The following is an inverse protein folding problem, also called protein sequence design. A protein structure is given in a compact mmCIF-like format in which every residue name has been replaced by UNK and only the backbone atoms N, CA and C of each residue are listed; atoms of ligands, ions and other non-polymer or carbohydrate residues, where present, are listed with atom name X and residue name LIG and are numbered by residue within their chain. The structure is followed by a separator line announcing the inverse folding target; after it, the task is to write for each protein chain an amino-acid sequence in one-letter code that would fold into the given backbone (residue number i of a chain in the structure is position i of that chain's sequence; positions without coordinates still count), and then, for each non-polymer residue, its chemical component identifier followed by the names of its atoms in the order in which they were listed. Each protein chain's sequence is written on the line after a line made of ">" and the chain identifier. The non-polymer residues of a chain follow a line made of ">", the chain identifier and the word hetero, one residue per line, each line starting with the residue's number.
data_IF_827240155384
#
_entry.id   IF_827240155384
#
_cell.length_a   1.000
_cell.length_b   1.000
_cell.length_c   1.000
_cell.angle_alpha   90.00
_cell.angle_beta   90.00
_cell.angle_gamma   90.00
#
_symmetry.space_group_name_H-M   'P 1'
#
loop_
_entity.id
_entity.type
_entity.pdbx_description
1 polymer ?
#
# COMPACT_ATOMS: atom_id res chain seq x y z
N UNK A 1 13.75 0.45 -1.19
CA UNK A 1 14.13 2.16 -1.03
C UNK A 1 14.96 2.57 -0.23
N UNK A 2 15.12 2.18 1.66
CA UNK A 2 15.97 2.37 2.23
C UNK A 2 16.06 0.87 2.66
N UNK A 3 17.11 0.93 3.41
CA UNK A 3 17.50 -0.03 4.50
C UNK A 3 17.15 -0.56 4.93
N UNK A 4 16.79 -1.73 5.95
CA UNK A 4 15.90 -1.69 7.03
C UNK A 4 15.58 -1.12 7.86
N UNK A 5 16.54 -0.54 8.11
CA UNK A 5 16.71 0.26 9.92
C UNK A 5 16.29 1.64 8.78
N UNK A 6 15.97 1.78 7.79
CA UNK A 6 15.24 2.96 7.16
C UNK A 6 16.42 4.62 7.53
N UNK A 7 17.58 3.88 7.82
CA UNK A 7 19.30 5.15 7.16
C UNK A 7 19.25 5.49 6.70
N UNK A 8 19.45 4.82 5.72
CA UNK A 8 20.39 4.94 4.29
C UNK A 8 19.21 4.61 3.52
N UNK A 9 19.96 5.12 1.80
CA UNK A 9 19.43 4.57 0.69
C UNK A 9 19.43 3.51 0.62
N UNK A 10 18.98 2.44 -0.25
CA UNK A 10 19.12 1.23 -0.86
C UNK A 10 18.73 0.79 -2.12
N UNK A 11 18.54 1.72 -2.75
CA UNK A 11 17.67 1.41 -4.12
C UNK A 11 18.82 1.15 -4.94
N UNK A 12 18.61 -0.22 -5.80
CA UNK A 12 19.47 -0.82 -6.75
C UNK A 12 18.72 -0.21 -7.93
N UNK A 13 20.12 0.93 -8.72
CA UNK A 13 19.52 1.82 -9.55
C UNK A 13 19.10 0.92 -11.14
N UNK A 14 19.73 -0.26 -11.27
CA UNK A 14 19.97 -0.95 -12.33
C UNK A 14 18.13 -1.11 -12.27
N UNK A 15 17.75 -2.09 -11.26
CA UNK A 15 16.00 -2.42 -10.95
C UNK A 15 15.13 -1.34 -11.13
N UNK A 16 15.70 -0.12 -10.65
CA UNK A 16 14.70 1.29 -10.63
C UNK A 16 14.64 1.27 -11.96
N UNK A 17 15.62 1.81 -12.61
CA UNK A 17 15.89 2.12 -14.34
C UNK A 17 15.24 1.09 -14.75
N UNK A 18 15.12 0.08 -14.68
CA UNK A 18 14.47 -1.48 -15.69
C UNK A 18 12.64 -1.32 -15.67
N UNK A 19 12.49 -0.93 -14.36
CA UNK A 19 11.05 -0.66 -14.10
C UNK A 19 10.70 0.35 -14.79
N UNK A 20 11.10 1.65 -14.22
CA UNK A 20 10.94 2.99 -15.15
C UNK A 20 11.00 2.88 -16.42
N UNK A 21 11.72 1.96 -17.22
CA UNK A 21 12.05 1.94 -18.47
C UNK A 21 10.54 1.22 -18.94
N UNK A 22 9.74 0.20 -17.92
CA UNK A 22 9.11 -0.90 -18.32
C UNK A 22 7.72 0.37 -18.40
N UNK A 23 7.47 0.51 -17.67
CA UNK A 23 6.48 1.46 -17.37
C UNK A 23 6.08 2.93 -18.29
N UNK A 24 7.67 3.79 -18.75
CA UNK A 24 7.72 4.50 -19.46
C UNK A 24 6.87 3.72 -21.15
N UNK A 25 7.55 2.78 -21.30
CA UNK A 25 7.55 1.77 -23.05
C UNK A 25 5.99 1.47 -22.95
N UNK A 26 4.92 1.01 -22.03
CA UNK A 26 3.99 0.92 -21.64
C UNK A 26 3.31 1.79 -22.27
N UNK A 27 3.15 3.57 -21.90
CA UNK A 27 3.10 4.38 -22.24
C UNK A 27 3.01 4.91 -23.95
N UNK A 28 4.20 4.43 -24.02
CA UNK A 28 4.88 4.49 -25.47
C UNK A 28 4.06 3.93 -26.38
N UNK A 29 3.97 2.46 -26.11
CA UNK A 29 3.08 1.27 -26.94
C UNK A 29 1.85 1.68 -26.90
N UNK A 30 1.37 2.05 -26.30
CA UNK A 30 -0.16 2.84 -25.98
C UNK A 30 -1.48 1.45 -25.40
N UNK A 31 -0.16 0.58 -24.71
CA UNK A 31 -0.83 0.05 -23.25
C UNK A 31 -1.48 1.00 -22.19
N UNK A 32 -1.26 1.82 -21.68
CA UNK A 32 -1.34 2.35 -20.76
C UNK A 32 -2.15 4.12 -21.01
N UNK A 33 -3.15 3.67 -20.21
CA UNK A 33 -3.57 5.19 -20.42
C UNK A 33 -2.98 6.22 -19.68
N UNK A 34 -1.83 7.22 -20.42
CA UNK A 34 -0.97 7.88 -20.28
C UNK A 34 -1.15 9.06 -19.14
N UNK A 35 -2.70 9.99 -19.19
CA UNK A 35 -3.00 10.98 -18.43
C UNK A 35 -4.69 10.58 -17.69
N UNK A 36 -4.50 10.27 -16.61
CA UNK A 36 -5.74 10.07 -15.75
C UNK A 36 -4.74 9.80 -14.33
N UNK A 37 -5.80 10.82 -13.70
CA UNK A 37 -5.34 11.00 -12.40
C UNK A 37 -6.35 10.13 -11.52
N UNK A 38 -6.11 9.48 -10.07
CA UNK A 38 -6.59 8.71 -9.33
C UNK A 38 -8.22 8.33 -9.86
N UNK A 39 -9.49 9.35 -9.92
CA UNK A 39 -10.44 9.17 -9.77
C UNK A 39 -10.74 9.25 -11.65
N UNK A 40 -9.91 9.54 -12.67
CA UNK A 40 -10.34 9.55 -13.64
C UNK A 40 -9.98 8.07 -14.37
N UNK A 41 -8.58 7.54 -13.68
CA UNK A 41 -8.67 6.04 -13.39
C UNK A 41 -9.84 4.90 -13.20
N UNK A 42 -10.57 5.63 -11.88
CA UNK A 42 -11.89 4.48 -11.76
C UNK A 42 -12.92 4.99 -12.45
N UNK A 43 -12.61 5.69 -13.21
CA UNK A 43 -13.67 6.36 -14.25
C UNK A 43 -13.38 5.38 -15.85
N UNK A 44 -12.20 5.91 -16.09
CA UNK A 44 -12.14 4.76 -17.00
C UNK A 44 -12.16 3.33 -16.67
N UNK A 45 -11.81 2.48 -15.77
CA UNK A 45 -11.98 1.23 -15.64
C UNK A 45 -13.66 0.68 -15.39
N UNK A 46 -14.38 1.59 -15.01
CA UNK A 46 -15.84 1.75 -14.73
C UNK A 46 -16.67 1.60 -15.76
N UNK A 47 -16.31 2.57 -16.82
CA UNK A 47 -16.13 2.51 -18.25
C UNK A 47 -16.22 1.33 -19.23
N UNK A 48 -15.50 0.77 -19.02
CA UNK A 48 -15.39 -0.53 -19.67
C UNK A 48 -14.12 -0.56 -20.88
N UNK A 49 -13.16 0.88 -20.43
CA UNK A 49 -12.59 1.33 -21.78
C UNK A 49 -10.54 0.87 -21.27
N UNK A 50 -10.69 -0.30 -20.23
CA UNK A 50 -9.56 -0.89 -19.86
C UNK A 50 -9.72 -2.50 -19.17
N UNK A 51 -8.97 -3.72 -20.36
CA UNK A 51 -8.89 -4.55 -19.70
C UNK A 51 -8.28 -5.18 -18.17
N UNK A 52 -7.11 -3.66 -18.04
CA UNK A 52 -6.79 -4.48 -16.69
C UNK A 52 -6.52 -3.20 -15.86
N UNK A 53 -6.40 -3.18 -14.57
CA UNK A 53 -7.01 -2.18 -13.67
C UNK A 53 -5.69 -2.07 -13.02
N UNK A 54 -4.56 -1.50 -11.97
CA UNK A 54 -4.04 -1.27 -11.07
C UNK A 54 -4.62 -0.53 -10.00
N UNK A 55 -4.98 -1.17 -9.29
CA UNK A 55 -4.76 -0.46 -8.24
C UNK A 55 -5.28 -1.12 -6.64
N UNK A 56 -5.57 -0.58 -5.45
CA UNK A 56 -5.98 -1.36 -4.60
C UNK A 56 -7.12 -1.51 -4.03
N UNK A 57 -7.16 -2.55 -3.23
CA UNK A 57 -8.84 -3.43 -2.82
C UNK A 57 -10.12 -1.97 -2.72
N UNK A 58 -9.19 -1.50 -1.88
CA UNK A 58 -10.80 -0.53 -1.23
C UNK A 58 -11.42 -0.24 -2.63
N UNK A 59 -11.66 -0.19 -4.21
CA UNK A 59 -12.41 0.11 -5.24
C UNK A 59 -13.19 -0.84 -5.45
N UNK A 60 -13.15 -2.03 -4.43
CA UNK A 60 -13.85 -3.24 -4.92
C UNK A 60 -15.18 -3.18 -4.96
N UNK A 61 -15.81 -2.42 -3.83
CA UNK A 61 -16.76 -1.72 -3.63
C UNK A 61 -17.65 -0.95 -4.71
N UNK A 62 -16.96 0.35 -4.86
CA UNK A 62 -17.51 1.31 -6.58
C UNK A 62 -17.89 0.18 -7.15
N UNK A 63 -16.75 -1.08 -8.01
CA UNK A 63 -17.18 -1.46 -8.93
C UNK A 63 -18.19 -2.36 -8.91
N UNK A 64 -18.43 -3.20 -7.60
CA UNK A 64 -20.02 -3.69 -7.55
C UNK A 64 -21.28 -2.92 -7.32
N UNK A 65 -20.71 -1.84 -7.10
CA UNK A 65 -22.14 -1.46 -6.79
C UNK A 65 -22.18 -0.54 -8.06
N UNK A 66 -21.65 -0.59 -8.98
CA UNK A 66 -21.74 0.07 -10.05
C UNK A 66 -22.10 -1.27 -10.91
N UNK A 67 -22.22 -2.22 -10.88
CA UNK A 67 -22.34 -3.28 -11.48
C UNK A 67 -21.60 -4.36 -12.32
N UNK A 68 -20.74 -3.11 -12.61
CA UNK A 68 -19.11 -3.94 -13.28
C UNK A 68 -19.05 -5.11 -13.12
N UNK A 69 -18.70 -6.31 -14.17
CA UNK A 69 -18.53 -7.76 -14.44
C UNK A 69 -16.71 -7.23 -14.28
N UNK A 70 -16.02 -7.74 -13.15
CA UNK A 70 -14.92 -7.86 -13.12
C UNK A 70 -14.27 -9.18 -11.88
N UNK A 71 -12.97 -9.31 -11.68
CA UNK A 71 -12.45 -10.05 -10.66
C UNK A 71 -10.92 -9.51 -10.64
N UNK A 72 -10.38 -9.94 -9.60
CA UNK A 72 -9.42 -9.72 -8.94
C UNK A 72 -8.35 -11.15 -8.97
N UNK A 73 -6.89 -10.21 -9.07
CA UNK A 73 -5.97 -11.40 -8.85
C UNK A 73 -4.52 -10.70 -8.42
N UNK A 74 -3.34 -11.24 -8.33
CA UNK A 74 -2.05 -11.12 -8.00
C UNK A 74 -1.68 -10.01 -9.14
N UNK A 75 -0.92 -9.06 -8.88
CA UNK A 75 0.25 -8.67 -9.96
C UNK A 75 0.97 -10.05 -10.57
N UNK A 76 1.55 -10.17 -11.74
CA UNK A 76 2.04 -10.72 -12.57
C UNK A 76 3.62 -10.82 -11.98
N UNK A 77 4.21 -11.61 -12.22
CA UNK A 77 5.55 -11.80 -11.66
C UNK A 77 6.81 -11.57 -12.62
N UNK A 78 6.54 -9.74 -13.35
CA UNK A 78 6.95 -9.23 -14.54
C UNK A 78 8.28 -8.75 -14.36
N UNK A 79 8.52 -9.27 -13.29
CA UNK A 79 10.28 -9.08 -13.18
C UNK A 79 10.91 -9.83 -12.00
N UNK A 80 10.12 -11.26 -12.11
CA UNK A 80 10.98 -12.71 -11.24
C UNK A 80 10.64 -12.40 -10.13
N UNK A 81 10.14 -11.86 -9.48
CA UNK A 81 9.09 -11.75 -8.06
C UNK A 81 7.48 -11.57 -8.24
N UNK A 82 7.06 -12.03 -6.89
CA UNK A 82 5.07 -11.63 -7.21
C UNK A 82 5.36 -11.11 -6.26
N UNK A 83 6.10 -9.94 -5.53
CA UNK A 83 6.30 -8.79 -4.21
C UNK A 83 5.11 -7.99 -4.36
N UNK A 84 4.57 -7.66 -3.49
CA UNK A 84 3.40 -6.74 -3.93
C UNK A 84 3.76 -5.14 -2.73
N UNK A 85 3.31 -4.30 -2.53
CA UNK A 85 3.49 -3.55 -1.57
C UNK A 85 1.82 -3.51 -0.64
N UNK A 86 1.92 -3.40 0.26
CA UNK A 86 1.10 -3.79 1.17
C UNK A 86 1.31 -2.91 2.67
N UNK A 87 0.12 -2.36 2.99
CA UNK A 87 0.37 -1.58 4.12
C UNK A 87 -1.00 -2.50 4.73
N UNK A 88 -1.57 -1.68 6.21
CA UNK A 88 -2.17 -2.66 6.67
C UNK A 88 -3.06 -1.37 8.02
N UNK A 89 -4.49 -1.57 8.14
CA UNK A 89 -5.33 -0.89 9.24
C UNK A 89 -4.96 -1.54 10.68
N UNK A 90 -4.25 -0.54 11.62
CA UNK A 90 -4.15 -0.77 13.00
C UNK A 90 -5.04 0.15 13.51
N UNK A 91 -5.21 -0.55 14.44
CA UNK A 91 -5.96 -0.14 16.10
C UNK A 91 -5.05 0.35 16.96
N UNK A 92 -5.00 1.59 17.10
CA UNK A 92 -4.13 1.94 17.76
C UNK A 92 -4.57 2.47 19.62
N UNK A 93 -4.27 2.39 20.80
CA UNK A 93 -4.72 2.32 21.79
C UNK A 93 -3.68 3.35 22.42
N UNK A 94 -3.75 4.77 22.01
CA UNK A 94 -3.03 5.94 22.73
C UNK A 94 -2.48 5.39 24.56
N UNK A 95 -1.04 5.71 24.58
CA UNK A 95 -0.81 6.03 26.00
C UNK A 95 -1.63 6.84 26.71
N UNK A 96 -2.13 6.45 27.75
CA UNK A 96 -3.05 7.15 28.81
C UNK A 96 -2.41 6.80 29.75
N UNK A 97 -1.98 7.74 31.29
CA UNK A 97 -1.83 7.63 32.48
C UNK A 97 -2.93 6.89 33.09
N UNK A 98 -2.55 6.05 34.01
CA UNK A 98 -3.15 5.06 35.02
C UNK A 98 -4.34 4.19 33.97
N UNK A 99 -3.84 3.94 32.62
CA UNK A 99 -4.53 2.92 31.59
C UNK A 99 -4.92 1.91 32.63
N UNK A 100 -6.15 1.63 32.69
CA UNK A 100 -6.72 0.23 33.02
C UNK A 100 -8.06 0.31 33.38
N UNK A 101 -8.79 -0.59 34.34
CA UNK A 101 -10.41 -0.64 34.44
C UNK A 101 -10.92 -1.23 33.54
N UNK A 102 -12.20 -1.03 33.62
CA UNK A 102 -13.77 -1.19 32.98
C UNK A 102 -13.37 -0.77 31.42
N UNK A 103 -13.01 0.44 30.80
CA UNK A 103 -13.08 0.63 29.87
C UNK A 103 -11.89 0.23 28.81
N UNK A 104 -10.63 0.59 29.57
CA UNK A 104 -9.32 -0.46 29.09
C UNK A 104 -9.87 -1.76 28.41
N UNK A 105 -10.65 -2.67 29.20
CA UNK A 105 -10.93 -3.97 29.03
C UNK A 105 -12.42 -4.08 27.31
N UNK A 106 -12.76 -3.34 28.29
CA UNK A 106 -14.15 -2.87 26.74
C UNK A 106 -13.24 -2.61 25.42
N UNK A 107 -12.28 -2.03 25.89
CA UNK A 107 -11.35 -1.34 24.45
C UNK A 107 -10.97 -2.67 23.74
N UNK A 108 -10.24 -3.71 24.43
CA UNK A 108 -9.68 -4.73 24.09
C UNK A 108 -10.55 -5.95 23.61
N UNK A 109 -11.82 -5.72 23.82
CA UNK A 109 -12.95 -6.73 23.72
C UNK A 109 -13.33 -6.51 22.51
N UNK A 110 -13.30 -5.03 22.48
CA UNK A 110 -14.27 -4.46 21.17
C UNK A 110 -13.20 -4.93 19.59
N UNK A 111 -12.04 -4.74 20.00
CA UNK A 111 -10.73 -4.71 19.05
C UNK A 111 -10.77 -6.76 19.11
N UNK A 112 -10.77 -6.80 20.18
CA UNK A 112 -10.37 -8.40 19.68
C UNK A 112 -11.82 -9.18 18.82
N UNK A 113 -13.40 -8.30 19.31
CA UNK A 113 -14.47 -8.44 18.65
C UNK A 113 -13.90 -8.34 16.80
N UNK A 114 -13.96 -7.09 16.75
CA UNK A 114 -13.47 -6.80 15.55
C UNK A 114 -12.61 -8.06 14.44
N UNK A 115 -11.38 -7.85 15.22
CA UNK A 115 -10.82 -9.33 14.16
C UNK A 115 -11.51 -10.62 13.86
N UNK A 116 -12.13 -10.67 15.07
CA UNK A 116 -12.67 -12.02 15.41
C UNK A 116 -14.20 -12.42 13.74
N UNK A 117 -14.55 -11.12 13.86
CA UNK A 117 -15.65 -10.78 12.58
C UNK A 117 -15.11 -10.24 11.50
N UNK A 118 -14.10 -9.85 11.29
CA UNK A 118 -13.43 -9.37 9.59
C UNK A 118 -13.76 -9.91 8.53
N UNK A 119 -14.89 -10.79 8.23
CA UNK A 119 -15.10 -11.59 7.28
C UNK A 119 -16.22 -10.08 6.88
N UNK A 120 -17.15 -9.47 7.54
CA UNK A 120 -17.76 -8.35 6.77
C UNK A 120 -16.86 -7.02 6.55
N UNK A 121 -15.54 -6.97 7.29
CA UNK A 121 -14.68 -6.31 6.63
C UNK A 121 -13.94 -6.56 5.32
N UNK A 122 -13.67 -8.08 5.08
CA UNK A 122 -13.41 -8.31 3.84
C UNK A 122 -14.31 -8.05 2.77
N UNK A 123 -15.89 -7.78 2.90
CA UNK A 123 -16.54 -7.40 1.81
C UNK A 123 -16.04 -6.04 1.34
N UNK A 124 -15.24 -5.11 2.47
CA UNK A 124 -14.54 -4.03 1.52
C UNK A 124 -13.65 -4.33 0.37
N UNK A 125 -13.46 -5.24 0.45
CA UNK A 125 -12.06 -5.79 -0.33
C UNK A 125 -10.94 -6.03 0.17
N UNK A 126 -10.93 -5.85 1.83
CA UNK A 126 -9.75 -6.16 1.93
C UNK A 126 -9.40 -8.14 2.40
N UNK A 127 -7.89 -7.99 2.45
CA UNK A 127 -7.23 -9.56 2.61
C UNK A 127 -7.11 -9.59 4.85
N UNK A 128 -7.83 -10.53 5.60
CA UNK A 128 -8.23 -9.95 6.95
C UNK A 128 -6.46 -10.39 7.60
N UNK A 129 -6.13 -9.79 7.92
CA UNK A 129 -4.82 -9.79 8.76
C UNK A 129 -4.89 -11.14 10.10
N UNK A 130 -5.97 -11.20 10.68
CA UNK A 130 -6.58 -12.66 11.68
C UNK A 130 -6.46 -13.76 10.86
N UNK A 131 -5.54 -14.47 10.40
CA UNK A 131 -5.20 -15.48 9.74
C UNK A 131 -6.61 -16.51 9.63
N UNK A 132 -7.05 -16.93 10.73
CA UNK A 132 -8.13 -18.27 11.11
C UNK A 132 -9.56 -17.40 10.01
N UNK A 133 -9.60 -16.58 9.82
CA UNK A 133 -10.68 -15.68 8.46
C UNK A 133 -10.46 -16.47 7.52
N UNK A 134 -9.26 -16.98 7.16
CA UNK A 134 -9.06 -16.79 5.24
C UNK A 134 -9.51 -18.14 5.02
N UNK A 135 -9.60 -19.35 6.49
CA UNK A 135 -10.20 -20.36 5.94
C UNK A 135 -11.47 -20.60 6.44
N UNK A 136 -12.41 -19.44 7.19
CA UNK A 136 -13.51 -19.39 7.12
C UNK A 136 -14.39 -19.70 5.85
N UNK A 137 -15.47 -20.77 5.34
CA UNK A 137 -16.20 -21.07 4.53
C UNK A 137 -17.21 -19.25 3.94
N UNK A 138 -17.29 -18.50 4.75
CA UNK A 138 -18.11 -17.16 4.50
C UNK A 138 -16.80 -16.50 3.70
N UNK A 139 -15.61 -16.53 4.27
CA UNK A 139 -14.41 -15.55 3.46
C UNK A 139 -14.37 -16.00 2.16
N UNK A 140 -14.47 -17.31 2.22
CA UNK A 140 -13.89 -18.33 1.27
C UNK A 140 -15.05 -18.17 -0.42
N UNK A 141 -16.34 -17.74 0.47
CA UNK A 141 -17.19 -18.03 -1.25
C UNK A 141 -17.69 -16.13 -1.27
N UNK A 142 -16.45 -15.31 -0.66
CA UNK A 142 -16.30 -13.50 -1.27
C UNK A 142 -16.20 -13.12 -2.46
N UNK A 143 -16.56 -13.09 -3.52
CA UNK A 143 -15.98 -12.68 -4.67
C UNK A 143 -16.02 -11.29 -5.20
N UNK A 144 -15.08 -10.45 -5.70
CA UNK A 144 -14.00 -11.54 -6.04
C UNK A 144 -12.86 -11.53 -5.50
N UNK A 145 -13.09 -11.09 -3.70
CA UNK A 145 -12.46 -10.83 -2.74
C UNK A 145 -11.26 -11.67 -2.38
N UNK A 146 -12.10 -13.24 -2.41
CA UNK A 146 -10.89 -14.47 -1.83
C UNK A 146 -10.33 -14.72 -3.12
N UNK A 147 -10.15 -14.84 -4.25
CA UNK A 147 -9.79 -14.80 -5.23
C UNK A 147 -8.16 -14.30 -5.17
N UNK A 148 -7.77 -13.38 -4.54
CA UNK A 148 -6.32 -13.17 -4.39
C UNK A 148 -5.79 -12.92 -3.40
N UNK A 149 -6.36 -13.57 -2.06
CA UNK A 149 -5.62 -13.65 -0.76
C UNK A 149 -4.22 -14.52 -0.38
N UNK A 150 -4.12 -15.09 -1.25
CA UNK A 150 -2.80 -15.63 -1.45
C UNK A 150 -1.28 -14.46 -1.37
N UNK A 151 -2.14 -13.64 -2.01
CA UNK A 151 -0.99 -11.98 -1.97
C UNK A 151 -0.48 -11.85 -0.93
N UNK A 152 -0.58 -12.07 0.48
CA UNK A 152 -0.26 -12.16 1.88
C UNK A 152 1.12 -12.49 2.38
N UNK A 153 1.41 -13.88 1.38
CA UNK A 153 2.45 -14.21 1.56
C UNK A 153 3.54 -13.89 1.05
N UNK A 154 2.99 -12.32 -0.32
CA UNK A 154 4.13 -12.29 -1.03
C UNK A 154 4.45 -10.83 -0.81
N UNK A 155 3.89 -10.46 0.74
CA UNK A 155 3.76 -8.23 0.72
C UNK A 155 5.25 -7.97 1.27
N UNK A 156 5.46 -7.22 0.55
CA UNK A 156 6.49 -5.73 0.97
C UNK A 156 6.26 -5.01 1.95
N UNK A 157 6.10 -4.53 3.30
CA UNK A 157 5.68 -3.61 4.13
C UNK A 157 6.87 -2.41 4.09
N UNK A 158 6.33 -1.29 3.82
CA UNK A 158 7.38 0.05 3.98
C UNK A 158 8.31 -0.02 5.19
N UNK A 159 9.16 0.72 5.02
CA UNK A 159 10.56 0.20 6.22
C UNK A 159 9.59 1.41 7.27
N UNK A 160 10.19 1.47 8.40
CA UNK A 160 9.42 2.07 9.77
C UNK A 160 10.21 3.47 9.86
N UNK A 161 10.08 4.28 8.79
CA UNK A 161 10.51 5.66 9.16
C UNK A 161 9.64 6.53 9.65
N UNK A 162 9.54 7.65 10.14
CA UNK A 162 8.33 9.05 10.20
C UNK A 162 7.75 9.14 8.96
N UNK A 163 8.41 8.70 7.41
CA UNK A 163 7.87 9.42 6.25
C UNK A 163 7.37 8.82 5.88
N UNK A 164 7.61 7.49 6.19
CA UNK A 164 6.83 6.01 5.30
C UNK A 164 5.78 5.77 5.96
N UNK A 165 4.75 4.65 5.05
CA UNK A 165 3.19 4.23 5.18
C UNK A 165 2.45 5.07 4.16
N UNK A 166 1.03 4.01 4.33
CA UNK A 166 -0.17 4.64 3.25
C UNK A 166 0.26 5.98 3.08
N UNK A 167 -0.16 6.43 2.29
CA UNK A 167 -0.61 7.85 1.41
C UNK A 167 0.69 8.97 2.51
N UNK A 168 1.98 8.22 2.56
CA UNK A 168 2.77 9.28 3.17
C UNK A 168 3.48 10.19 2.45
N UNK A 169 4.48 11.03 3.30
CA UNK A 169 4.98 11.70 2.26
C UNK A 169 6.21 11.08 1.75
N UNK A 170 6.61 10.67 1.72
CA UNK A 170 7.32 9.77 0.89
C UNK A 170 6.59 9.40 -0.46
N UNK A 171 5.67 8.53 -0.66
CA UNK A 171 4.82 8.22 -1.74
C UNK A 171 4.25 9.68 -2.62
N UNK A 172 4.13 10.33 -1.42
CA UNK A 172 3.53 11.49 -2.78
C UNK A 172 4.36 12.07 -3.09
N UNK A 173 5.60 12.23 -2.76
CA UNK A 173 6.82 12.82 -3.07
C UNK A 173 7.27 11.68 -4.10
N UNK A 174 7.13 10.90 -4.39
CA UNK A 174 7.84 9.51 -5.67
C UNK A 174 6.89 9.93 -5.86
N UNK A 175 5.35 9.60 -6.33
CA UNK A 175 4.66 9.70 -6.98
C UNK A 175 4.51 10.93 -7.68
N UNK A 176 4.60 12.08 -7.74
CA UNK A 176 5.28 12.95 -8.07
C UNK A 176 5.66 13.06 -9.04
N UNK A 177 6.93 12.25 -8.57
CA UNK A 177 8.40 12.27 -9.75
C UNK A 177 8.23 11.10 -11.08
N UNK A 178 7.19 10.05 -10.14
CA UNK A 178 7.61 9.24 -11.57
C UNK A 178 5.84 8.87 -12.10
N UNK A 179 5.36 9.64 -11.57
CA UNK A 179 4.31 10.37 -12.91
C UNK A 179 4.70 11.39 -14.20
N UNK A 180 5.99 11.29 -13.92
CA UNK A 180 6.58 12.27 -15.18
C UNK A 180 6.87 11.65 -15.76
N UNK A 181 7.15 10.00 -15.46
CA UNK A 181 7.59 8.70 -17.01
C UNK A 181 6.39 8.42 -17.14
N UNK A 182 5.30 7.92 -16.56
CA UNK A 182 3.90 7.60 -17.34
C UNK A 182 3.47 8.38 -17.95
N UNK A 183 3.74 10.12 -17.41
CA UNK A 183 3.09 11.56 -19.03
C UNK A 183 4.16 11.12 -19.67
N UNK A 184 5.17 10.88 -19.88
CA UNK A 184 6.16 10.69 -20.83
C UNK A 184 6.97 12.47 -20.40
N UNK A 185 6.50 13.41 -19.21
CA UNK A 185 7.60 14.44 -18.95
C UNK A 185 8.59 14.57 -18.63
N UNK A 186 9.22 12.95 -18.28
CA UNK A 186 10.34 12.83 -17.43
C UNK A 186 10.93 11.50 -17.98
N UNK A 187 11.83 11.96 -17.92
CA UNK A 187 12.93 10.62 -18.75
C UNK A 187 13.38 9.51 -17.00
N UNK A 188 13.07 8.28 -17.51
CA UNK A 188 13.38 7.64 -16.47
C UNK A 188 14.61 7.58 -15.88
N UNK A 189 15.92 7.82 -16.00
CA UNK A 189 16.77 8.30 -15.08
C UNK A 189 16.41 9.43 -14.71
N UNK A 190 16.54 10.71 -15.08
CA UNK A 190 15.99 11.68 -14.67
C UNK A 190 15.13 11.44 -13.33
N UNK A 191 14.11 10.75 -13.55
CA UNK A 191 13.18 10.68 -12.44
C UNK A 191 14.01 9.62 -11.06
N UNK A 192 14.89 8.56 -11.18
CA UNK A 192 15.07 7.72 -10.36
C UNK A 192 16.37 8.62 -9.57
N UNK A 193 17.06 9.88 -10.28
CA UNK A 193 18.25 10.45 -9.50
C UNK A 193 16.81 11.51 -8.61
N UNK A 194 15.94 12.33 -9.47
CA UNK A 194 15.48 13.08 -8.28
C UNK A 194 14.51 12.11 -7.23
N UNK A 195 14.07 11.59 -7.31
CA UNK A 195 13.34 9.95 -6.33
C UNK A 195 14.71 10.11 -5.07
N UNK A 196 15.95 9.84 -5.52
CA UNK A 196 16.98 9.36 -4.76
C UNK A 196 17.39 11.02 -3.64
N UNK A 197 17.28 11.83 -4.80
CA UNK A 197 17.37 13.19 -4.06
C UNK A 197 15.97 13.76 -2.71
N UNK A 198 14.82 13.40 -3.34
CA UNK A 198 14.03 13.66 -2.28
C UNK A 198 13.98 12.71 -1.13
N UNK A 199 14.17 11.61 -1.28
CA UNK A 199 14.45 10.25 -0.05
C UNK A 199 15.63 10.50 0.33
N UNK A 200 16.73 11.63 0.01
CA UNK A 200 17.63 11.71 1.43
C UNK A 200 17.16 13.02 1.96
N UNK A 201 16.68 13.88 1.61
CA UNK A 201 16.35 15.59 1.82
C UNK A 201 15.29 14.74 3.32
N UNK A 202 14.00 13.82 2.87
CA UNK A 202 13.62 12.56 3.74
C UNK A 202 14.01 12.42 5.14
N UNK A 203 15.37 11.47 4.57
CA UNK A 203 16.80 10.80 5.83
C UNK A 203 16.97 12.15 6.58
N UNK A 204 17.47 13.09 5.94
CA UNK A 204 18.28 14.16 6.95
C UNK A 204 17.61 15.11 7.57
N UNK A 205 16.00 15.09 7.04
CA UNK A 205 14.80 15.86 7.93
C UNK A 205 15.08 14.94 9.61
N UNK A 206 14.96 15.90 10.17
CA UNK A 206 14.56 15.38 12.00
C UNK A 206 13.28 14.98 12.24
N UNK A 207 13.13 13.95 12.95
CA UNK A 207 11.31 13.16 12.83
C UNK A 207 10.71 14.20 13.71
N UNK A 208 9.53 14.42 13.53
CA UNK A 208 8.78 15.26 14.42
C UNK A 208 7.71 15.18 15.51
N UNK A 209 8.47 13.75 15.10
CA UNK A 209 7.64 12.95 16.52
C UNK A 209 8.76 12.53 17.70
N UNK A 210 10.20 13.61 17.54
CA UNK A 210 11.15 13.42 18.54
C UNK A 210 11.80 12.01 18.10
N UNK A 211 12.52 11.77 19.08
CA UNK A 211 13.65 10.40 18.92
C UNK A 211 12.56 9.46 19.95
N UNK A 212 12.92 8.00 19.32
CA UNK A 212 12.06 6.82 20.41
C UNK A 212 13.11 6.92 22.16
N UNK A 213 12.21 6.85 22.72
CA UNK A 213 12.99 6.55 24.07
C UNK A 213 13.71 5.70 24.20
N UNK A 214 14.80 5.87 24.72
CA UNK A 214 15.39 4.42 24.67
C UNK A 214 14.79 3.74 26.17
N UNK A 215 14.63 2.39 25.73
CA UNK A 215 14.38 1.14 26.55
C UNK A 215 14.68 1.16 27.82
N UNK A 216 13.93 1.87 28.62
CA UNK A 216 13.91 2.13 30.15
C UNK A 216 13.86 2.97 31.07
N UNK A 217 13.07 3.90 30.29
CA UNK A 217 12.90 5.18 31.01
C UNK A 217 11.10 5.40 31.16
N UNK A 218 10.50 4.45 31.69
CA UNK A 218 9.41 4.92 32.38
C UNK A 218 9.55 5.38 33.50
N UNK A 219 8.94 6.68 33.49
CA UNK A 219 9.21 7.55 34.87
C UNK A 219 8.72 7.42 35.80
N UNK A 220 9.64 7.94 36.95
CA UNK A 220 8.70 7.82 38.44
C UNK A 220 7.71 8.17 38.84
#
# INVERSE_FOLDING_TARGET
>A
LLDPTATRLAVDDAKALRVLEYLRRLGDDGLLVRRADYQGSVGIFNAGDTGFYLNGEWEVSTFQNNKLPFSMTRVPALFGSRAAQADSHTFVLPHQDGRGGAGNRAAHQFVAWMLRHSVEWAKGGHVPAYLPTLDRPAYRRLEPQSAYRDVIDDVALDPPAWFAGSASRMWIELGSVFSGVLTGSRSPRGALEEAKSRLRDLLDTPSPLGEPEPPGRSGA
#
